data_IF_286803744717
#
_entry.id   IF_286803744717
#
_cell.length_a   1.000
_cell.length_b   1.000
_cell.length_c   1.000
_cell.angle_alpha   90.00
_cell.angle_beta   90.00
_cell.angle_gamma   90.00
#
_symmetry.space_group_name_H-M   'P 1'
#
loop_
_entity.id
_entity.type
_entity.pdbx_description
1 polymer ?
#
# COMPACT_ATOMS: atom_id res chain seq x y z
N UNK A 1 -9.89 7.94 -14.56
CA UNK A 1 -9.24 6.92 -14.80
C UNK A 1 -8.10 6.39 -13.56
N UNK A 2 -7.96 5.41 -13.14
CA UNK A 2 -7.23 5.17 -12.07
C UNK A 2 -5.79 4.44 -12.68
N UNK A 3 -4.59 5.00 -12.17
CA UNK A 3 -3.51 3.88 -12.79
C UNK A 3 -3.49 2.41 -12.24
N UNK A 4 -3.09 1.45 -13.03
CA UNK A 4 -2.65 0.21 -12.40
C UNK A 4 -0.81 0.12 -12.54
N UNK A 5 0.38 0.07 -11.72
CA UNK A 5 1.10 0.25 -11.75
C UNK A 5 1.77 -1.44 -11.10
N UNK A 6 1.86 -2.13 -11.96
CA UNK A 6 2.69 -3.44 -11.64
C UNK A 6 4.06 -3.70 -11.46
N UNK A 7 4.47 -4.22 -10.08
CA UNK A 7 5.70 -4.63 -9.97
C UNK A 7 6.04 -5.34 -10.12
N UNK A 8 7.40 -6.16 -10.74
CA UNK A 8 7.72 -7.54 -10.42
C UNK A 8 8.78 -7.88 -9.59
N UNK A 9 8.64 -7.42 -8.39
CA UNK A 9 9.36 -7.36 -7.33
C UNK A 9 10.71 -6.36 -7.58
N UNK A 10 11.43 -6.04 -6.34
CA UNK A 10 12.02 -5.27 -6.16
C UNK A 10 11.66 -3.84 -5.13
N UNK A 11 11.89 -2.65 -5.01
CA UNK A 11 11.83 -1.63 -3.88
C UNK A 11 11.96 -1.42 -3.00
N UNK A 12 11.11 -0.91 -1.92
CA UNK A 12 11.69 -0.79 -0.83
C UNK A 12 11.91 -2.35 0.25
N UNK A 13 11.02 -3.43 -0.24
CA UNK A 13 11.42 -4.35 -0.15
C UNK A 13 12.72 -4.76 -0.10
N UNK A 14 13.38 -4.54 -0.96
CA UNK A 14 15.01 -5.08 -1.12
C UNK A 14 16.05 -3.92 -0.54
N UNK A 15 15.88 -2.27 -0.72
CA UNK A 15 16.56 -1.54 -0.56
C UNK A 15 15.73 -0.24 -0.26
N UNK A 16 15.39 0.03 1.26
CA UNK A 16 14.26 0.92 1.46
C UNK A 16 15.10 2.23 1.65
N UNK A 17 16.11 2.44 1.26
CA UNK A 17 17.31 3.50 1.31
C UNK A 17 17.38 4.02 -0.17
N UNK A 18 16.88 3.68 -1.26
CA UNK A 18 17.10 3.85 -2.59
C UNK A 18 15.34 3.60 -3.33
N UNK A 19 14.86 4.45 -2.87
CA UNK A 19 13.05 4.54 -3.36
C UNK A 19 12.96 4.73 -4.28
N UNK A 20 13.88 3.71 -5.84
CA UNK A 20 13.35 4.56 -7.00
C UNK A 20 12.14 4.28 -7.56
N UNK A 21 11.52 3.06 -7.24
CA UNK A 21 10.15 2.84 -7.61
C UNK A 21 8.96 3.02 -7.07
N UNK A 22 9.48 3.56 -5.76
CA UNK A 22 8.24 4.41 -4.78
C UNK A 22 8.49 5.92 -5.51
N UNK A 23 9.05 6.58 -5.75
CA UNK A 23 9.61 7.98 -6.27
C UNK A 23 8.58 8.04 -7.61
N UNK A 24 8.80 7.37 -8.16
CA UNK A 24 7.98 6.74 -9.95
C UNK A 24 6.75 6.87 -9.29
N UNK A 25 6.17 5.79 -8.58
CA UNK A 25 4.57 5.85 -7.84
C UNK A 25 3.81 6.91 -7.55
N UNK A 26 5.03 8.32 -6.63
CA UNK A 26 4.63 8.91 -5.76
C UNK A 26 4.16 10.15 -6.63
N UNK A 27 5.45 10.41 -8.10
CA UNK A 27 5.24 11.04 -9.06
C UNK A 27 4.03 10.92 -9.94
N UNK A 28 3.32 10.13 -10.01
CA UNK A 28 2.22 9.81 -10.91
C UNK A 28 1.18 10.02 -10.37
N UNK A 29 0.77 11.22 -9.30
CA UNK A 29 -0.04 11.75 -8.44
C UNK A 29 -0.06 13.44 -8.52
N UNK A 30 -1.19 13.32 -9.27
CA UNK A 30 -1.46 15.01 -9.51
C UNK A 30 -1.15 15.86 -8.18
N UNK A 31 -1.39 15.44 -7.30
CA UNK A 31 -1.34 16.23 -5.40
C UNK A 31 0.55 16.26 -4.90
N UNK A 32 0.76 17.49 -4.82
CA UNK A 32 2.02 17.53 -4.26
C UNK A 32 2.50 16.86 -3.18
N UNK A 33 1.23 16.55 -2.11
CA UNK A 33 1.60 15.58 -1.53
C UNK A 33 0.43 14.82 -0.98
N UNK A 34 0.72 13.71 -1.93
CA UNK A 34 -0.37 12.78 -1.77
C UNK A 34 -0.72 11.52 -0.61
N UNK A 35 -1.60 10.86 -0.07
CA UNK A 35 -1.93 10.10 0.57
C UNK A 35 -1.90 8.64 0.38
N UNK A 36 -0.33 8.07 1.06
CA UNK A 36 -0.23 6.90 0.38
C UNK A 36 -0.44 5.98 0.97
N UNK A 37 -1.26 4.65 0.83
CA UNK A 37 -1.86 3.49 1.79
C UNK A 37 -1.03 2.49 1.89
N UNK A 38 -0.28 1.59 2.67
CA UNK A 38 0.29 -0.07 2.14
C UNK A 38 -0.76 -0.58 3.28
N UNK A 39 -0.52 -2.12 1.93
CA UNK A 39 -1.70 -3.16 2.35
C UNK A 39 -0.64 -4.34 2.63
N UNK A 40 0.06 -4.35 3.78
CA UNK A 40 1.02 -5.62 3.91
C UNK A 40 0.65 -7.06 4.04
N UNK A 41 -0.91 -7.15 3.46
CA UNK A 41 -1.60 -8.21 4.22
C UNK A 41 -1.07 -9.99 3.17
N UNK A 42 0.00 -9.99 2.04
CA UNK A 42 0.21 -11.07 1.41
C UNK A 42 1.83 -11.46 2.05
N UNK A 43 2.14 -10.57 3.15
CA UNK A 43 3.35 -11.15 3.73
C UNK A 43 3.08 -11.09 5.12
N UNK A 44 1.84 -11.61 5.32
CA UNK A 44 1.16 -11.62 6.69
C UNK A 44 1.17 -10.91 7.72
N UNK A 45 1.73 -9.23 7.38
CA UNK A 45 1.98 -8.26 7.82
C UNK A 45 2.92 -7.86 8.44
N UNK A 46 4.33 -8.79 7.84
CA UNK A 46 5.56 -8.36 8.22
C UNK A 46 5.72 -7.50 8.30
N UNK A 47 6.54 -7.48 9.86
CA UNK A 47 6.91 -5.16 10.50
C UNK A 47 8.09 -5.37 9.92
N UNK A 48 9.36 -6.00 9.59
CA UNK A 48 10.25 -5.24 8.90
C UNK A 48 9.71 -4.87 7.39
N UNK A 49 9.18 -4.88 6.74
CA UNK A 49 8.38 -4.65 5.41
C UNK A 49 7.71 -3.39 5.71
N UNK A 50 7.03 -3.44 6.59
CA UNK A 50 6.17 -2.33 6.65
C UNK A 50 7.42 -1.23 7.85
N UNK A 51 8.23 -1.64 8.24
CA UNK A 51 9.10 -0.46 8.70
C UNK A 51 10.23 0.31 7.46
N UNK A 52 10.24 -0.96 6.68
CA UNK A 52 11.17 -0.89 5.11
C UNK A 52 10.56 0.41 4.20
N UNK A 53 8.82 -0.04 4.03
CA UNK A 53 8.08 0.97 3.63
C UNK A 53 8.07 2.42 4.24
N UNK A 54 7.92 2.87 5.90
CA UNK A 54 8.04 3.98 6.31
C UNK A 54 9.44 4.40 6.03
N UNK A 55 10.26 3.78 5.86
CA UNK A 55 12.09 3.87 5.72
C UNK A 55 12.12 4.54 4.26
N UNK A 56 11.65 3.81 3.50
CA UNK A 56 11.04 4.45 2.09
C UNK A 56 10.25 5.69 1.86
N UNK A 57 8.99 5.60 1.80
CA UNK A 57 8.22 6.48 2.09
C UNK A 57 8.15 8.21 2.53
N UNK A 58 8.92 8.06 3.62
CA UNK A 58 9.10 9.47 4.36
C UNK A 58 10.05 9.98 3.96
N UNK A 59 11.19 9.50 3.29
CA UNK A 59 11.57 10.49 2.49
C UNK A 59 11.09 11.23 0.86
N UNK A 60 9.98 10.65 0.94
CA UNK A 60 8.96 11.19 -0.60
C UNK A 60 7.80 12.10 0.33
N UNK A 61 7.93 13.13 -0.78
CA UNK A 61 6.55 14.16 -0.05
C UNK A 61 5.35 13.60 -0.28
N UNK A 62 4.97 12.57 0.69
CA UNK A 62 3.58 12.05 0.61
C UNK A 62 3.35 11.82 2.21
N UNK A 63 2.23 11.47 2.49
CA UNK A 63 1.35 11.19 3.64
C UNK A 63 1.23 9.43 3.94
N UNK A 64 2.50 8.95 4.48
CA UNK A 64 2.43 7.18 4.45
C UNK A 64 1.63 6.89 5.59
N UNK A 65 0.45 5.55 5.26
CA UNK A 65 -0.23 4.95 6.10
C UNK A 65 -0.02 3.50 5.72
N UNK A 66 -0.46 2.72 6.81
CA UNK A 66 -0.77 1.04 6.26
C UNK A 66 -1.81 0.64 7.18
N UNK A 67 -2.54 -0.27 6.65
CA UNK A 67 -3.51 -0.95 7.03
C UNK A 67 -3.13 -2.38 7.39
N UNK A 68 -3.75 -3.13 8.60
CA UNK A 68 -3.62 -3.75 8.92
C UNK A 68 -5.21 -4.33 9.29
N UNK A 69 -4.83 -6.28 9.13
CA UNK A 69 -6.05 -6.78 9.52
C UNK A 69 -5.88 -8.01 10.21
N UNK A 70 -4.68 -8.29 11.06
CA UNK A 70 -4.24 -8.82 11.82
C UNK A 70 -3.92 -8.63 13.36
N UNK A 71 -4.12 -7.08 13.17
CA UNK A 71 -4.36 -6.21 14.46
C UNK A 71 -5.58 -5.27 14.81
N UNK A 72 -5.72 -3.98 15.05
CA UNK A 72 -6.70 -3.34 14.99
C UNK A 72 -7.08 -2.44 13.69
N UNK A 73 -8.33 -3.10 13.15
CA UNK A 73 -8.35 -2.89 11.98
C UNK A 73 -9.55 -1.39 11.66
N UNK A 74 -9.16 -0.42 11.50
CA UNK A 74 -9.92 1.03 11.22
C UNK A 74 -10.73 1.11 10.31
N UNK A 75 -12.13 1.72 10.46
CA UNK A 75 -13.19 1.86 9.42
C UNK A 75 -12.75 2.37 8.03
N UNK A 76 -13.28 0.63 7.43
CA UNK A 76 -12.15 0.22 5.76
C UNK A 76 -12.97 1.78 4.94
N UNK A 77 -13.68 1.80 5.50
CA UNK A 77 -15.15 3.09 3.79
C UNK A 77 -13.92 3.96 4.20
N UNK A 78 -13.74 4.74 5.38
CA UNK A 78 -13.45 6.07 5.61
C UNK A 78 -11.82 6.13 5.71
N UNK A 79 -11.56 4.75 5.57
CA UNK A 79 -9.52 4.69 5.83
C UNK A 79 -9.19 4.62 3.77
N UNK A 80 -10.02 4.02 2.72
CA UNK A 80 -9.74 3.90 1.60
C UNK A 80 -9.75 4.93 0.57
N UNK A 81 -11.14 6.07 1.17
CA UNK A 81 -11.32 6.60 0.51
C UNK A 81 -10.80 7.99 0.70
N UNK A 82 -9.97 8.42 1.69
CA UNK A 82 -8.65 9.15 1.75
C UNK A 82 -7.61 8.90 0.98
N UNK A 83 -7.53 8.00 0.57
CA UNK A 83 -6.34 7.61 -0.26
C UNK A 83 -6.29 8.27 -1.70
N UNK A 84 -4.92 8.46 -2.06
CA UNK A 84 -4.58 8.48 -3.59
C UNK A 84 -3.66 7.51 -4.24
N UNK A 85 -3.07 6.79 -3.19
CA UNK A 85 -2.12 5.67 -3.73
C UNK A 85 -2.51 4.75 -2.53
N UNK A 86 -2.77 2.97 -3.24
CA UNK A 86 -2.78 2.16 -2.52
C UNK A 86 -1.75 1.24 -3.37
N UNK A 87 -0.50 0.71 -1.95
CA UNK A 87 0.52 0.06 -2.15
C UNK A 87 0.01 -1.37 -1.89
N UNK A 88 -0.08 -2.32 -2.61
CA UNK A 88 -0.18 -3.34 -2.38
C UNK A 88 0.99 -4.36 -1.92
N UNK A 89 1.38 -4.60 -0.74
CA UNK A 89 3.08 -5.14 -0.59
C UNK A 89 2.70 -6.82 -1.06
N UNK A 90 3.83 -7.84 -1.74
CA UNK A 90 4.40 -8.62 -2.18
C UNK A 90 4.24 -9.75 -1.25
N UNK A 91 4.24 -11.41 -1.17
CA UNK A 91 3.97 -12.60 -0.70
C UNK A 91 3.00 -13.71 -0.78
N UNK A 92 2.22 -14.22 -0.61
CA UNK A 92 1.63 -15.45 -0.26
C UNK A 92 0.09 -14.24 -1.26
N UNK A 93 -0.35 -14.14 -2.56
CA UNK A 93 -1.62 -13.35 -2.73
C UNK A 93 -2.84 -14.15 -2.39
N UNK A 94 -2.80 -15.69 -2.85
CA UNK A 94 -3.94 -16.58 -2.43
C UNK A 94 -4.72 -16.08 -0.96
N UNK A 95 -3.65 -16.65 -0.43
CA UNK A 95 -4.15 -15.79 1.69
C UNK A 95 -4.55 -14.33 1.54
N UNK A 96 -3.85 -13.44 0.93
CA UNK A 96 -4.37 -12.00 1.01
C UNK A 96 -5.49 -11.86 0.38
N UNK A 97 -5.99 -12.65 -0.84
CA UNK A 97 -6.92 -12.33 -1.28
C UNK A 97 -8.41 -13.00 -0.23
N UNK A 98 -7.91 -14.16 0.11
CA UNK A 98 -8.72 -15.20 0.96
C UNK A 98 -9.33 -13.99 2.36
N UNK A 99 -8.22 -13.13 2.64
CA UNK A 99 -8.59 -12.16 4.08
C UNK A 99 -9.49 -11.04 3.04
N UNK A 100 -8.98 -10.53 2.45
CA UNK A 100 -9.71 -9.64 1.98
C UNK A 100 -10.93 -9.39 1.09
N UNK A 101 -11.67 -10.62 0.56
CA UNK A 101 -12.91 -11.05 0.28
C UNK A 101 -13.94 -11.19 1.70
N UNK A 102 -12.84 -11.53 2.69
CA UNK A 102 -13.64 -11.79 4.35
C UNK A 102 -14.07 -10.14 4.77
N UNK A 103 -13.10 -9.77 4.79
CA UNK A 103 -13.33 -7.97 4.91
C UNK A 103 -13.49 -6.98 3.86
N UNK A 104 -14.10 -7.81 2.58
CA UNK A 104 -15.05 -6.43 1.75
C UNK A 104 -13.92 -5.67 1.16
N UNK A 105 -12.52 -5.65 1.31
CA UNK A 105 -11.97 -4.54 0.96
C UNK A 105 -11.72 -4.98 -0.51
N UNK A 106 -11.38 -6.04 -1.42
CA UNK A 106 -11.85 -5.86 -2.88
C UNK A 106 -12.78 -5.37 -3.24
N UNK A 107 -13.89 -5.26 -2.85
CA UNK A 107 -15.34 -4.59 -3.58
C UNK A 107 -15.12 -3.11 -2.79
N UNK A 108 -14.92 -2.86 -2.08
CA UNK A 108 -14.42 -1.62 -1.30
C UNK A 108 -13.06 -0.42 -2.69
N UNK A 109 -12.22 -1.48 -3.11
CA UNK A 109 -10.82 -1.12 -3.78
C UNK A 109 -11.81 -0.63 -5.19
N UNK A 110 -12.41 -1.10 -5.52
CA UNK A 110 -13.48 -1.52 -6.94
C UNK A 110 -14.25 -0.58 -7.20
N UNK A 111 -14.72 -0.08 -6.24
CA UNK A 111 -15.33 1.42 -6.03
C UNK A 111 -14.86 2.02 -5.86
N UNK A 112 -13.92 2.08 -5.15
CA UNK A 112 -12.58 3.52 -4.82
C UNK A 112 -11.82 4.31 -5.85
N UNK A 113 -11.49 2.92 -7.08
CA UNK A 113 -10.49 3.20 -8.35
C UNK A 113 -11.05 2.40 -9.49
#
# INVERSE_FOLDING_TARGET
MGEIIAIGGGGFGRNPNNPIIEKYIVDQSAKENPNVCFIPTASAEDKQYTVNYYTAFTKLNCNPIHLNFFTRTPRLDSLINKQDIIYVGGGNTKSMLAVWREWKLDKLLLKAY
#
